data_IF_918988500527
#
_entry.id   IF_918988500527
#
_cell.length_a   1.000
_cell.length_b   1.000
_cell.length_c   1.000
_cell.angle_alpha   90.00
_cell.angle_beta   90.00
_cell.angle_gamma   90.00
#
_symmetry.space_group_name_H-M   'P 1'
#
loop_
_entity.id
_entity.type
_entity.pdbx_description
1 polymer ?
#
# COMPACT_ATOMS: atom_id res chain seq x y z
N UNK A 1 6.68 14.60 -64.29
CA UNK A 1 6.50 14.85 -62.78
C UNK A 1 6.13 13.34 -62.12
N UNK A 2 6.09 12.71 -61.81
CA UNK A 2 5.84 10.92 -61.92
C UNK A 2 5.13 10.79 -60.30
N UNK A 3 5.04 12.09 -59.34
CA UNK A 3 4.72 12.08 -58.11
C UNK A 3 4.99 10.82 -57.43
N UNK A 4 6.38 10.67 -57.60
CA UNK A 4 7.29 9.63 -56.76
C UNK A 4 8.27 10.12 -55.64
N UNK A 5 8.30 9.74 -54.82
CA UNK A 5 9.47 10.33 -53.89
C UNK A 5 10.22 9.10 -53.80
N UNK A 6 11.82 9.75 -54.27
CA UNK A 6 12.88 8.80 -53.77
C UNK A 6 14.28 9.41 -53.00
N UNK A 7 14.31 8.10 -52.61
CA UNK A 7 15.43 8.49 -51.56
C UNK A 7 16.70 8.99 -52.32
N UNK A 8 17.45 10.44 -51.88
CA UNK A 8 18.23 10.92 -52.56
C UNK A 8 19.57 10.31 -51.50
N UNK A 9 19.90 10.68 -50.35
CA UNK A 9 20.85 9.82 -49.39
C UNK A 9 20.27 9.60 -48.21
N UNK A 10 21.05 8.78 -47.93
CA UNK A 10 21.15 8.10 -46.27
C UNK A 10 22.61 8.89 -45.26
N UNK A 11 22.01 9.80 -43.95
CA UNK A 11 23.02 10.44 -43.34
C UNK A 11 23.42 9.69 -42.29
N UNK A 12 22.86 8.43 -41.98
CA UNK A 12 23.71 7.51 -41.08
C UNK A 12 24.53 7.29 -41.25
N UNK A 13 25.66 7.17 -42.36
CA UNK A 13 27.12 6.97 -42.26
C UNK A 13 28.16 7.73 -41.38
N UNK A 14 28.70 7.43 -40.94
CA UNK A 14 29.53 8.37 -39.80
C UNK A 14 30.48 9.32 -40.89
N UNK A 15 31.22 8.44 -42.01
CA UNK A 15 31.60 9.04 -43.12
C UNK A 15 31.06 10.27 -43.69
N UNK A 16 30.08 10.67 -43.72
CA UNK A 16 29.19 11.63 -44.26
C UNK A 16 29.42 13.40 -43.88
N UNK A 17 29.84 12.57 -42.00
CA UNK A 17 30.06 13.77 -41.58
C UNK A 17 31.33 14.72 -41.06
N UNK A 18 32.67 13.37 -41.95
CA UNK A 18 33.74 13.83 -41.79
C UNK A 18 34.43 14.07 -40.37
N UNK A 19 34.08 13.55 -39.46
CA UNK A 19 34.13 13.93 -37.97
C UNK A 19 36.00 13.79 -37.83
N UNK A 20 36.18 14.63 -37.13
CA UNK A 20 37.70 15.00 -36.66
C UNK A 20 37.57 15.59 -35.51
N UNK A 21 38.96 15.27 -34.69
CA UNK A 21 38.92 16.37 -33.33
C UNK A 21 39.05 17.84 -34.13
N UNK A 22 38.37 18.40 -33.17
CA UNK A 22 38.15 19.70 -33.00
C UNK A 22 39.47 20.24 -32.60
N UNK A 23 40.30 21.06 -33.20
CA UNK A 23 41.69 22.06 -32.35
C UNK A 23 41.10 22.74 -31.58
N UNK A 24 40.06 23.39 -30.94
CA UNK A 24 39.37 24.15 -30.08
C UNK A 24 39.26 23.16 -28.66
N UNK A 25 38.92 21.48 -28.95
CA UNK A 25 38.52 21.37 -28.12
C UNK A 25 40.13 20.13 -27.09
N UNK A 26 40.70 20.48 -26.21
CA UNK A 26 41.47 19.71 -26.16
C UNK A 26 40.97 18.39 -25.72
N UNK A 27 41.56 17.10 -25.81
CA UNK A 27 41.53 16.00 -25.25
C UNK A 27 40.81 15.82 -23.92
N UNK A 28 39.91 15.00 -23.38
CA UNK A 28 38.79 15.34 -22.59
C UNK A 28 39.92 13.93 -22.06
N UNK A 29 40.86 13.85 -20.71
CA UNK A 29 41.26 12.47 -20.47
C UNK A 29 40.64 12.10 -18.75
N UNK A 30 39.77 10.81 -18.66
CA UNK A 30 39.37 10.69 -18.18
C UNK A 30 39.65 9.58 -16.95
N UNK A 31 40.43 10.15 -15.77
CA UNK A 31 41.08 8.62 -15.46
C UNK A 31 39.87 7.35 -14.79
N UNK A 32 40.47 6.93 -14.40
CA UNK A 32 39.82 5.47 -14.44
C UNK A 32 39.48 5.34 -12.60
N UNK A 33 40.15 5.74 -11.74
CA UNK A 33 39.87 6.28 -10.59
C UNK A 33 38.60 7.30 -10.42
N UNK A 34 38.55 7.93 -11.37
CA UNK A 34 37.08 8.87 -11.02
C UNK A 34 35.81 7.92 -11.68
N UNK A 35 36.30 6.96 -12.67
CA UNK A 35 34.71 6.13 -12.89
C UNK A 35 34.65 4.81 -11.84
N UNK A 36 35.51 4.63 -11.22
CA UNK A 36 35.61 4.01 -10.33
C UNK A 36 34.95 4.27 -9.07
N UNK A 37 35.20 5.68 -8.85
CA UNK A 37 34.31 6.37 -7.76
C UNK A 37 32.91 6.35 -8.14
N UNK A 38 32.73 7.12 -9.49
CA UNK A 38 31.02 7.35 -9.73
C UNK A 38 30.54 6.00 -9.26
N UNK A 39 31.17 4.92 -10.08
CA UNK A 39 30.50 3.51 -9.67
C UNK A 39 30.00 2.87 -8.79
N UNK A 40 30.98 3.54 -7.49
CA UNK A 40 30.55 3.04 -6.31
C UNK A 40 29.93 3.85 -5.61
N UNK A 41 29.30 4.69 -5.76
CA UNK A 41 28.40 5.55 -5.46
C UNK A 41 27.49 5.73 -6.36
N UNK A 42 27.11 5.18 -7.11
CA UNK A 42 26.27 5.04 -7.73
C UNK A 42 24.70 4.70 -7.44
N UNK A 43 23.59 5.43 -7.03
CA UNK A 43 22.53 5.15 -6.33
C UNK A 43 21.69 3.89 -7.21
N UNK A 44 21.13 3.05 -6.77
CA UNK A 44 20.27 2.13 -6.72
C UNK A 44 19.65 2.64 -8.22
N UNK A 45 19.37 1.64 -9.67
CA UNK A 45 18.59 2.14 -10.65
C UNK A 45 17.18 1.95 -10.15
N UNK A 46 16.25 1.96 -11.25
CA UNK A 46 15.06 1.75 -11.19
C UNK A 46 14.44 0.27 -11.36
N UNK A 47 15.32 -0.18 -12.30
CA UNK A 47 14.81 -1.53 -12.58
C UNK A 47 15.70 -2.51 -11.39
N UNK A 48 16.76 -2.40 -10.50
CA UNK A 48 17.01 -2.87 -9.89
C UNK A 48 16.48 -3.05 -8.61
N UNK A 49 16.14 -1.74 -8.71
CA UNK A 49 14.75 -1.33 -7.50
C UNK A 49 13.10 -1.79 -7.72
N UNK A 50 12.84 -1.91 -8.40
CA UNK A 50 11.92 -3.30 -8.81
C UNK A 50 11.69 -3.85 -8.56
N UNK A 51 12.79 -4.40 -9.36
CA UNK A 51 13.34 -6.23 -9.00
C UNK A 51 13.54 -6.53 -7.53
N UNK A 52 14.06 -5.63 -6.65
CA UNK A 52 14.36 -5.88 -5.01
C UNK A 52 12.90 -5.39 -4.70
N UNK A 53 12.02 -4.76 -5.45
CA UNK A 53 10.72 -4.87 -4.44
C UNK A 53 9.69 -5.70 -4.05
N UNK A 54 9.74 -6.55 -5.99
CA UNK A 54 9.83 -7.71 -5.91
C UNK A 54 9.87 -8.90 -5.29
N UNK A 55 11.23 -8.95 -4.87
CA UNK A 55 11.49 -9.87 -3.97
C UNK A 55 11.47 -9.58 -2.47
N UNK A 56 11.78 -8.88 -1.98
CA UNK A 56 12.40 -7.89 -0.64
C UNK A 56 10.77 -8.09 -0.25
N UNK A 57 10.04 -7.35 -0.78
CA UNK A 57 8.61 -7.37 -0.29
C UNK A 57 7.47 -8.15 -0.96
N UNK A 58 7.76 -9.05 -1.58
CA UNK A 58 6.73 -10.23 -2.33
C UNK A 58 5.86 -9.15 -2.91
N UNK A 59 5.99 -7.96 -3.67
CA UNK A 59 4.16 -7.06 -4.26
C UNK A 59 4.67 -7.78 -5.75
N UNK A 60 3.80 -7.93 -6.31
CA UNK A 60 3.31 -7.89 -8.07
C UNK A 60 4.05 -7.07 -8.85
N UNK A 61 4.60 -7.25 -10.38
CA UNK A 61 5.27 -6.33 -11.10
C UNK A 61 4.42 -4.79 -11.20
N UNK A 62 3.35 -5.06 -11.25
CA UNK A 62 2.83 -3.92 -11.97
C UNK A 62 2.65 -2.93 -10.54
N UNK A 63 2.58 -3.39 -9.27
CA UNK A 63 2.89 -2.73 -7.83
C UNK A 63 4.15 -1.97 -7.87
N UNK A 64 5.20 -3.19 -7.74
CA UNK A 64 6.58 -2.58 -8.14
C UNK A 64 7.03 -1.37 -9.20
N UNK A 65 6.20 -1.37 -10.50
CA UNK A 65 6.50 -0.41 -11.44
C UNK A 65 6.02 0.89 -10.93
N UNK A 66 4.48 1.34 -10.40
CA UNK A 66 4.29 2.11 -9.67
C UNK A 66 5.05 2.83 -8.72
N UNK A 67 5.34 1.78 -7.88
CA UNK A 67 6.51 2.14 -6.83
C UNK A 67 7.38 3.00 -7.00
N UNK A 68 8.09 2.58 -8.13
CA UNK A 68 9.51 3.07 -8.24
C UNK A 68 9.29 4.22 -9.31
N UNK A 69 8.82 4.24 -10.37
CA UNK A 69 7.99 5.04 -11.38
C UNK A 69 8.69 6.63 -10.92
N UNK A 70 8.97 6.58 -9.73
CA UNK A 70 9.50 8.28 -9.20
C UNK A 70 10.31 8.05 -7.53
N UNK A 71 11.57 8.61 -7.68
CA UNK A 71 12.35 8.12 -6.56
C UNK A 71 11.91 8.61 -5.62
N UNK A 72 10.81 9.74 -4.98
CA UNK A 72 10.14 10.12 -4.23
C UNK A 72 9.68 9.12 -3.26
N UNK A 73 8.54 8.17 -4.15
CA UNK A 73 6.94 7.55 -4.35
C UNK A 73 8.05 5.91 -3.72
N UNK A 74 9.41 5.52 -4.16
CA UNK A 74 9.71 4.79 -4.06
C UNK A 74 10.41 5.07 -2.37
N UNK A 75 11.07 5.67 -2.27
CA UNK A 75 11.59 6.10 -0.47
C UNK A 75 10.39 6.55 0.33
N UNK A 76 9.89 6.99 0.01
CA UNK A 76 8.58 6.53 1.06
C UNK A 76 7.47 5.50 1.21
N UNK A 77 7.77 4.20 -0.02
CA UNK A 77 7.16 3.00 0.42
C UNK A 77 7.92 2.56 1.13
N UNK A 78 9.25 2.56 0.64
CA UNK A 78 10.85 1.51 1.60
C UNK A 78 10.62 2.20 2.97
N UNK A 79 10.10 3.56 3.34
CA UNK A 79 10.30 4.05 5.17
C UNK A 79 8.41 3.74 5.71
N UNK A 80 7.42 3.12 4.85
CA UNK A 80 6.80 2.35 5.24
C UNK A 80 6.39 0.97 5.58
N UNK A 81 6.99 0.42 4.50
CA UNK A 81 6.95 -1.37 4.13
C UNK A 81 7.79 -1.95 5.32
N UNK A 82 7.55 -3.27 5.51
CA UNK A 82 8.56 -4.07 6.44
C UNK A 82 8.28 -5.24 4.90
N UNK A 83 9.70 -6.50 5.45
CA UNK A 83 9.13 -7.49 4.71
C UNK A 83 7.97 -8.37 4.54
N UNK A 84 7.47 -8.08 6.01
CA UNK A 84 5.84 -9.03 6.56
C UNK A 84 4.42 -8.18 6.27
N UNK A 85 4.89 -6.58 6.15
CA UNK A 85 4.16 -5.70 5.52
C UNK A 85 3.87 -5.44 4.07
N UNK A 86 4.85 -5.87 3.08
CA UNK A 86 4.82 -5.20 1.94
C UNK A 86 3.91 -4.92 0.78
N UNK A 87 2.97 -5.95 1.17
CA UNK A 87 1.96 -5.83 -0.06
C UNK A 87 1.21 -5.35 0.52
N UNK A 88 0.66 -5.16 2.08
CA UNK A 88 -0.21 -4.22 2.82
C UNK A 88 0.47 -2.65 2.20
N UNK A 89 1.48 -3.05 2.68
CA UNK A 89 2.14 -1.25 2.26
C UNK A 89 2.11 -1.00 0.88
N UNK A 90 2.05 -1.61 0.21
CA UNK A 90 1.90 -1.49 -1.53
C UNK A 90 0.40 -0.99 -1.28
N UNK A 91 -0.19 -1.86 -1.57
CA UNK A 91 -1.95 -1.45 -1.39
C UNK A 91 -2.08 -0.10 -0.78
N UNK A 92 -2.03 0.37 0.55
CA UNK A 92 -2.22 1.32 0.85
C UNK A 92 -1.69 2.78 -0.04
N UNK A 93 0.18 2.75 -0.29
CA UNK A 93 0.34 3.81 -0.97
C UNK A 93 -0.59 4.23 -1.99
N UNK A 94 -0.67 2.80 -2.83
CA UNK A 94 -0.79 3.04 -4.36
C UNK A 94 -2.58 3.42 -4.18
N UNK A 95 -3.44 2.73 -3.37
CA UNK A 95 -5.21 3.09 -3.69
C UNK A 95 -5.40 4.00 -2.81
N UNK A 96 -5.35 3.71 -1.28
CA UNK A 96 -5.39 5.36 -0.59
C UNK A 96 -4.56 6.28 -0.46
N UNK A 97 -3.37 6.12 -0.24
CA UNK A 97 -2.31 7.23 -0.22
C UNK A 97 -2.74 8.12 -1.80
N UNK A 98 -2.51 7.82 -2.85
CA UNK A 98 -2.12 8.11 -3.97
C UNK A 98 -3.93 8.66 -4.43
N UNK A 99 -4.53 7.82 -3.99
CA UNK A 99 -6.18 8.28 -4.62
C UNK A 99 -6.79 9.36 -3.72
N UNK A 100 -5.73 9.60 -2.55
CA UNK A 100 -6.46 11.07 -1.31
C UNK A 100 -5.09 12.36 -2.66
N UNK A 101 -3.54 11.79 -2.43
CA UNK A 101 -2.90 12.85 -3.61
C UNK A 101 -3.99 13.31 -4.73
N UNK A 102 -3.77 12.57 -5.31
CA UNK A 102 -4.65 12.62 -6.91
C UNK A 102 -6.03 13.39 -6.98
N UNK A 103 -6.76 13.34 -5.67
CA UNK A 103 -8.11 14.08 -5.54
C UNK A 103 -7.63 15.23 -5.19
N UNK A 104 -6.27 15.77 -4.32
CA UNK A 104 -6.39 16.85 -4.07
C UNK A 104 -5.57 17.64 -5.23
N UNK A 105 -4.89 16.99 -6.00
CA UNK A 105 -4.10 17.51 -6.58
C UNK A 105 -2.21 17.89 -6.18
N UNK A 106 -1.92 17.19 -5.47
CA UNK A 106 -0.73 17.27 -4.50
C UNK A 106 0.56 15.94 -5.02
N UNK A 107 1.52 16.75 -4.90
CA UNK A 107 2.61 15.66 -4.94
C UNK A 107 2.94 14.68 -3.66
N UNK A 108 3.56 13.56 -3.97
CA UNK A 108 3.91 12.84 -2.61
C UNK A 108 4.62 13.26 -1.31
N UNK A 109 5.69 14.52 -1.64
CA UNK A 109 6.39 15.29 -0.73
C UNK A 109 5.93 15.97 -0.38
N UNK A 110 4.60 16.58 -0.32
CA UNK A 110 3.75 17.79 -0.09
C UNK A 110 2.40 17.09 0.94
N UNK A 111 2.47 15.44 0.88
CA UNK A 111 1.34 14.75 1.75
C UNK A 111 1.52 15.28 3.14
N UNK A 112 0.34 15.25 3.76
CA UNK A 112 -0.24 15.64 4.85
C UNK A 112 0.28 14.17 6.13
N UNK A 113 -0.15 13.35 5.67
CA UNK A 113 0.30 11.89 6.09
C UNK A 113 1.95 11.65 5.67
N UNK A 114 2.91 11.38 6.77
CA UNK A 114 4.49 10.89 6.88
C UNK A 114 4.03 9.90 6.56
N UNK A 115 5.53 9.02 6.13
CA UNK A 115 5.79 7.69 6.04
C UNK A 115 5.75 7.09 7.56
N UNK A 116 6.08 7.99 8.16
CA UNK A 116 5.92 7.35 9.92
C UNK A 116 4.53 7.14 10.33
N UNK A 117 3.81 7.96 9.85
CA UNK A 117 2.05 7.83 9.96
C UNK A 117 1.97 7.12 9.78
N UNK A 118 2.16 6.80 8.49
CA UNK A 118 1.85 5.56 7.25
C UNK A 118 1.91 4.20 8.11
N UNK A 119 2.69 4.12 8.18
CA UNK A 119 3.66 2.68 9.35
C UNK A 119 2.90 2.38 10.37
N UNK A 120 3.01 3.55 11.09
CA UNK A 120 2.08 3.35 12.28
C UNK A 120 1.04 2.99 12.24
N UNK A 121 0.04 3.29 11.09
CA UNK A 121 -1.32 2.88 10.48
C UNK A 121 -1.59 1.38 10.51
N UNK A 122 -0.79 0.92 9.68
CA UNK A 122 -0.21 -0.32 9.52
C UNK A 122 -0.03 -1.63 10.40
N UNK A 123 0.96 -0.44 11.41
CA UNK A 123 1.11 -1.44 12.24
C UNK A 123 -0.05 -1.74 13.43
N UNK A 124 -1.16 -0.87 13.17
CA UNK A 124 -2.05 -0.95 14.09
C UNK A 124 -2.84 -2.16 13.69
N UNK A 125 -2.90 -1.82 12.26
CA UNK A 125 -3.62 -3.29 11.47
C UNK A 125 -3.26 -4.27 11.73
N UNK A 126 -2.05 -4.60 11.22
CA UNK A 126 -1.37 -5.87 11.05
C UNK A 126 -1.64 -6.55 12.45
N UNK A 127 -1.25 -5.80 13.67
CA UNK A 127 -1.31 -6.34 14.93
C UNK A 127 -2.93 -6.50 15.23
N UNK A 128 -3.82 -6.14 14.50
CA UNK A 128 -5.33 -6.53 15.00
C UNK A 128 -6.03 -5.51 15.66
N UNK A 129 -5.32 -4.57 16.08
CA UNK A 129 -5.69 -3.50 17.05
C UNK A 129 -6.69 -2.51 16.79
N UNK A 130 -6.50 -2.28 15.29
CA UNK A 130 -7.46 -1.97 14.68
C UNK A 130 -8.26 -2.38 13.44
N UNK A 131 -9.32 -2.47 12.92
CA UNK A 131 -10.15 -3.06 11.41
C UNK A 131 -9.62 -1.83 10.67
N UNK A 132 -9.81 -2.72 9.40
CA UNK A 132 -9.50 -1.80 7.91
C UNK A 132 -10.45 -0.78 7.84
N UNK A 133 -11.87 -0.49 8.07
CA UNK A 133 -12.34 0.41 8.30
C UNK A 133 -12.37 1.46 9.46
N UNK A 134 -11.26 1.13 10.09
CA UNK A 134 -11.13 2.06 11.04
C UNK A 134 -9.66 2.35 10.88
N UNK A 135 -8.62 1.77 10.42
CA UNK A 135 -7.79 2.37 9.73
C UNK A 135 -7.71 3.45 8.66
N UNK A 136 -8.72 3.35 7.15
CA UNK A 136 -8.88 4.26 6.71
C UNK A 136 -9.81 5.48 7.42
N UNK A 137 -10.49 5.35 8.41
CA UNK A 137 -10.96 6.19 9.26
C UNK A 137 -9.88 7.70 10.24
N UNK A 138 -9.02 6.71 10.34
CA UNK A 138 -7.77 7.04 11.12
C UNK A 138 -7.03 8.06 10.13
N UNK A 139 -6.56 7.33 8.77
CA UNK A 139 -5.98 7.48 7.45
C UNK A 139 -6.79 9.28 7.42
N UNK A 140 -7.69 9.15 7.28
CA UNK A 140 -8.54 10.66 6.91
C UNK A 140 -8.80 11.35 7.79
N UNK A 141 -8.24 11.36 10.05
CA UNK A 141 -8.46 11.80 10.77
C UNK A 141 -6.80 12.81 10.97
N UNK A 142 -5.66 11.82 10.13
CA UNK A 142 -4.23 12.25 10.21
C UNK A 142 -4.07 13.19 9.21
N UNK A 143 -4.94 12.87 7.83
CA UNK A 143 -4.59 13.82 7.11
C UNK A 143 -5.22 15.02 6.97
N UNK A 144 -6.33 15.44 7.78
CA UNK A 144 -6.67 16.42 8.42
C UNK A 144 -6.13 17.14 9.34
N UNK A 145 -5.54 16.55 9.99
CA UNK A 145 -5.19 16.98 11.97
C UNK A 145 -3.40 17.17 11.70
N UNK A 146 -2.68 15.81 10.88
CA UNK A 146 -1.30 16.03 11.00
C UNK A 146 -0.61 15.26 12.46
N UNK A 147 -2.24 14.81 13.26
CA UNK A 147 -1.56 14.55 14.42
C UNK A 147 -0.79 13.32 14.33
N UNK A 148 -0.21 12.53 15.18
CA UNK A 148 0.26 11.20 15.53
C UNK A 148 -0.86 9.95 15.36
N UNK A 149 -1.18 9.00 14.66
CA UNK A 149 -1.96 7.78 15.03
C UNK A 149 -2.37 7.33 16.56
N UNK A 150 -1.11 7.01 16.76
CA UNK A 150 -1.45 6.92 18.92
C UNK A 150 -2.57 8.04 19.28
N UNK A 151 -2.16 9.09 19.01
CA UNK A 151 -3.13 10.21 19.61
C UNK A 151 -4.39 9.86 19.30
N UNK A 152 -4.31 10.47 17.92
CA UNK A 152 -5.68 9.92 17.82
C UNK A 152 -6.66 8.60 18.02
N UNK A 153 -6.05 7.89 17.78
CA UNK A 153 -6.55 6.12 18.26
C UNK A 153 -6.73 6.64 20.12
N UNK A 154 -6.28 7.05 20.96
CA UNK A 154 -6.71 7.65 22.24
C UNK A 154 -7.65 8.66 22.40
N UNK A 155 -7.56 9.65 21.90
CA UNK A 155 -9.06 10.77 21.71
C UNK A 155 -9.65 10.11 21.29
N UNK A 156 -10.00 9.42 19.89
CA UNK A 156 -11.16 8.95 19.45
C UNK A 156 -11.92 7.76 20.35
N UNK A 157 -11.34 7.16 20.93
CA UNK A 157 -10.91 5.63 21.13
C UNK A 157 -11.66 4.64 20.04
N UNK A 158 -10.45 4.40 19.71
CA UNK A 158 -10.62 3.64 18.46
C UNK A 158 -10.14 2.18 18.62
N UNK A 159 -9.54 2.04 19.73
CA UNK A 159 -9.01 0.55 19.60
C UNK A 159 -10.04 -0.47 19.42
N UNK A 160 -9.75 -1.34 18.99
CA UNK A 160 -10.71 -2.86 18.84
C UNK A 160 -10.74 -3.24 19.77
N UNK A 161 -12.38 -3.68 20.29
CA UNK A 161 -12.82 -3.84 21.55
C UNK A 161 -12.59 -5.75 21.24
N UNK A 162 -11.04 -6.28 21.89
CA UNK A 162 -10.68 -7.66 21.98
C UNK A 162 -11.59 -8.39 23.39
N UNK A 163 -12.30 -7.71 23.79
CA UNK A 163 -12.47 -8.05 25.12
C UNK A 163 -13.93 -9.25 24.84
N UNK A 164 -13.49 -10.39 24.67
CA UNK A 164 -14.48 -11.68 23.98
C UNK A 164 -15.56 -12.19 25.12
N UNK A 165 -15.38 -11.45 26.34
CA UNK A 165 -16.96 -11.42 27.06
C UNK A 165 -17.64 -10.30 26.31
N UNK A 166 -17.48 -9.41 26.38
CA UNK A 166 -18.33 -8.33 25.23
C UNK A 166 -18.80 -8.64 23.78
N UNK A 167 -18.00 -9.46 23.14
CA UNK A 167 -18.50 -9.91 21.72
C UNK A 167 -19.33 -10.97 22.17
N UNK A 168 -18.87 -11.71 23.08
CA UNK A 168 -19.63 -12.83 23.43
C UNK A 168 -21.29 -12.57 23.49
N UNK A 169 -21.02 -11.42 24.89
CA UNK A 169 -22.36 -11.14 24.98
C UNK A 169 -23.19 -10.69 23.33
N UNK A 170 -22.65 -9.59 22.87
CA UNK A 170 -23.00 -8.84 21.99
C UNK A 170 -23.53 -10.60 20.87
N UNK A 171 -22.93 -11.12 20.57
CA UNK A 171 -23.59 -12.21 19.60
C UNK A 171 -24.36 -13.14 20.34
N UNK A 172 -24.23 -13.15 21.47
CA UNK A 172 -26.18 -14.39 22.55
C UNK A 172 -26.84 -13.42 22.37
N UNK A 173 -26.71 -11.83 22.35
CA UNK A 173 -27.95 -11.24 21.89
C UNK A 173 -28.67 -11.19 20.65
N UNK A 174 -27.42 -11.10 19.38
CA UNK A 174 -27.50 -10.99 17.70
C UNK A 174 -28.42 -12.40 17.55
N UNK A 175 -27.99 -13.64 18.39
CA UNK A 175 -28.32 -15.24 18.28
C UNK A 175 -29.88 -14.77 18.44
N UNK A 176 -30.18 -14.67 20.01
CA UNK A 176 -31.58 -14.81 20.45
C UNK A 176 -32.28 -13.73 19.62
N UNK A 177 -31.78 -12.28 19.26
CA UNK A 177 -32.88 -11.26 18.33
C UNK A 177 -33.09 -12.15 17.16
N UNK A 178 -32.49 -12.81 16.97
CA UNK A 178 -32.87 -13.11 15.64
C UNK A 178 -32.91 -15.09 15.02
N UNK A 179 -33.87 -16.06 15.33
CA UNK A 179 -34.10 -17.29 15.82
C UNK A 179 -34.00 -17.52 13.89
N UNK A 180 -34.79 -16.92 13.19
CA UNK A 180 -35.45 -17.54 11.89
C UNK A 180 -33.89 -17.65 11.13
N UNK A 181 -32.74 -16.54 11.29
CA UNK A 181 -31.42 -16.84 10.99
C UNK A 181 -30.72 -17.45 11.63
N UNK A 182 -30.83 -18.16 12.59
CA UNK A 182 -29.97 -19.19 13.77
C UNK A 182 -30.31 -20.85 12.45
N UNK A 183 -32.12 -21.02 12.03
CA UNK A 183 -32.44 -22.08 11.34
C UNK A 183 -31.67 -22.04 10.03
N UNK A 184 -31.83 -21.01 9.27
CA UNK A 184 -31.61 -20.87 7.87
C UNK A 184 -29.73 -21.14 8.00
N UNK A 185 -28.68 -20.24 8.73
CA UNK A 185 -27.21 -20.91 9.22
C UNK A 185 -27.62 -22.17 9.02
N UNK A 186 -28.05 -23.09 10.18
CA UNK A 186 -27.98 -24.63 10.18
C UNK A 186 -28.32 -25.28 8.84
N UNK A 187 -28.89 -25.14 8.37
CA UNK A 187 -29.02 -25.44 6.71
C UNK A 187 -28.31 -25.22 5.58
N UNK A 188 -27.38 -23.94 5.90
CA UNK A 188 -26.67 -23.22 4.74
C UNK A 188 -25.26 -22.22 6.09
N UNK A 189 -24.67 -22.94 6.16
CA UNK A 189 -23.22 -22.20 6.52
C UNK A 189 -22.55 -21.21 5.98
N UNK A 190 -22.65 -20.79 4.76
CA UNK A 190 -22.17 -19.59 4.44
C UNK A 190 -22.89 -18.27 4.71
N UNK A 191 -24.46 -18.90 5.10
CA UNK A 191 -25.19 -17.19 5.73
C UNK A 191 -24.46 -17.00 7.51
N UNK A 192 -23.48 -17.43 8.08
CA UNK A 192 -22.39 -17.44 8.88
C UNK A 192 -22.07 -16.03 9.04
N UNK A 193 -21.51 -15.84 8.13
CA UNK A 193 -20.79 -13.85 7.28
C UNK A 193 -22.44 -12.79 7.85
N UNK A 194 -23.41 -12.93 8.00
CA UNK A 194 -24.74 -12.59 8.72
C UNK A 194 -24.58 -11.89 9.32
N UNK A 195 -24.20 -13.10 10.51
CA UNK A 195 -23.88 -12.30 12.11
C UNK A 195 -23.01 -11.65 12.21
N UNK A 196 -21.60 -12.08 11.74
CA UNK A 196 -20.70 -11.36 11.56
C UNK A 196 -20.53 -9.95 12.00
N UNK A 197 -21.48 -10.32 10.46
CA UNK A 197 -21.84 -8.15 10.09
C UNK A 197 -22.64 -7.75 10.76
N UNK A 198 -23.86 -8.39 11.33
CA UNK A 198 -24.45 -8.07 12.80
C UNK A 198 -23.78 -7.48 13.77
N UNK A 199 -22.99 -8.25 14.02
CA UNK A 199 -21.92 -7.63 15.03
C UNK A 199 -20.75 -6.59 15.16
N UNK A 200 -20.37 -6.64 14.06
CA UNK A 200 -19.75 -5.69 13.29
C UNK A 200 -20.88 -4.27 13.48
N UNK A 201 -21.69 -4.50 13.19
CA UNK A 201 -22.56 -3.44 12.69
C UNK A 201 -23.21 -2.59 14.42
N UNK A 202 -23.84 -3.43 15.17
CA UNK A 202 -23.61 -2.94 16.35
C UNK A 202 -22.50 -2.65 17.36
N UNK A 203 -21.24 -3.10 16.90
CA UNK A 203 -20.22 -2.81 17.75
C UNK A 203 -19.53 -1.26 17.26
N UNK A 204 -20.45 -0.68 16.10
CA UNK A 204 -19.71 0.26 15.08
C UNK A 204 -18.00 -0.54 14.54
N UNK A 205 -18.14 -1.38 14.25
CA UNK A 205 -16.55 -1.82 13.80
C UNK A 205 -15.37 -2.05 14.46
N UNK A 206 -16.07 -2.24 15.93
CA UNK A 206 -14.92 -1.80 16.72
C UNK A 206 -14.35 -3.83 17.31
N UNK A 207 -15.56 -4.86 16.87
CA UNK A 207 -15.57 -5.85 17.40
C UNK A 207 -14.44 -6.56 16.48
N UNK A 208 -13.62 -7.41 17.27
CA UNK A 208 -12.65 -8.00 15.96
C UNK A 208 -13.40 -9.02 15.23
N UNK A 209 -12.94 -8.89 13.85
CA UNK A 209 -13.73 -9.86 12.96
C UNK A 209 -13.08 -11.28 13.44
N UNK A 210 -12.33 -11.54 13.46
CA UNK A 210 -11.83 -13.31 13.67
C UNK A 210 -12.49 -13.52 14.97
N UNK A 211 -12.51 -12.96 16.29
CA UNK A 211 -13.09 -13.66 17.36
C UNK A 211 -14.49 -13.50 17.49
N UNK A 212 -14.82 -12.30 16.44
CA UNK A 212 -16.40 -12.29 16.45
C UNK A 212 -17.06 -13.82 15.56
N UNK A 213 -16.02 -14.26 14.32
CA UNK A 213 -16.49 -15.31 13.42
C UNK A 213 -16.21 -16.78 14.34
N UNK A 214 -14.98 -16.38 15.13
CA UNK A 214 -14.84 -17.97 16.11
C UNK A 214 -15.60 -18.45 17.12
N UNK A 215 -16.32 -17.18 17.74
CA UNK A 215 -17.48 -16.95 18.95
C UNK A 215 -18.85 -17.37 17.84
N UNK A 216 -19.56 -16.45 17.03
CA UNK A 216 -20.45 -17.18 16.19
C UNK A 216 -20.73 -18.72 15.70
N UNK A 217 -19.54 -19.25 14.87
CA UNK A 217 -19.29 -20.59 15.12
C UNK A 217 -19.63 -21.26 15.98
N UNK A 218 -18.78 -20.92 17.12
CA UNK A 218 -19.08 -21.91 18.20
C UNK A 218 -20.31 -22.08 18.77
N UNK A 219 -21.04 -20.71 19.09
CA UNK A 219 -22.28 -20.93 19.87
C UNK A 219 -23.07 -21.52 18.66
N UNK A 220 -23.08 -21.21 17.10
CA UNK A 220 -24.45 -21.90 16.65
C UNK A 220 -24.08 -23.35 16.32
N UNK A 221 -22.62 -23.96 16.71
CA UNK A 221 -22.14 -25.31 16.42
C UNK A 221 -21.87 -25.81 14.98
N UNK A 222 -21.19 -24.99 14.10
CA UNK A 222 -20.93 -25.18 12.65
C UNK A 222 -19.42 -25.10 12.69
N UNK A 223 -19.22 -26.48 12.00
CA UNK A 223 -17.64 -26.87 11.71
C UNK A 223 -17.64 -26.14 10.20
N UNK A 224 -16.54 -25.57 10.72
CA UNK A 224 -15.72 -24.85 9.00
C UNK A 224 -15.22 -26.25 8.13
#
# INVERSE_FOLDING_TARGET
DAGKTKSMRSKEEAHDYRYFPCPDLPPLVIEQNWVDDIKKNLPELPDDKKNRFIVEYGIGDYDAEVLTSEKNTANFFEQVSTKETGKLAANWVINELFGRLNKEGISINDSPVSSTNLKEILSFLEAGEISSKIAKELFEHVWKTKKSPATLIQELGLKQVTDEDFIEKLVDKIIADNPEQVEKVKQNPKILGWFVGQVMKESKGKANPKITNQLVAQKLKISY
#
